data_IF_385404622557
#
_entry.id   IF_385404622557
#
_cell.length_a   1.000
_cell.length_b   1.000
_cell.length_c   1.000
_cell.angle_alpha   90.00
_cell.angle_beta   90.00
_cell.angle_gamma   90.00
#
_symmetry.space_group_name_H-M   'P 1'
#
loop_
_entity.id
_entity.type
_entity.pdbx_description
1 polymer ?
#
# COMPACT_ATOMS: atom_id res chain seq x y z
N UNK A 1 -34.82 -0.69 14.30
CA UNK A 1 -33.68 -1.22 13.55
C UNK A 1 -33.01 0.23 12.62
N UNK A 2 -32.23 0.79 13.23
CA UNK A 2 -31.44 1.88 12.68
C UNK A 2 -30.25 2.40 13.73
N UNK A 3 -29.77 1.61 13.78
CA UNK A 3 -28.47 1.89 15.12
C UNK A 3 -27.08 2.16 14.54
N UNK A 4 -26.56 1.75 13.61
CA UNK A 4 -25.07 1.57 12.80
C UNK A 4 -24.97 2.55 11.37
N UNK A 5 -26.09 3.56 11.27
CA UNK A 5 -25.64 3.81 10.44
C UNK A 5 -24.69 5.15 10.65
N UNK A 6 -23.88 5.35 11.22
CA UNK A 6 -22.52 6.33 11.44
C UNK A 6 -21.69 6.32 12.64
N UNK A 7 -20.94 4.99 12.29
CA UNK A 7 -19.86 4.81 13.53
C UNK A 7 -18.16 4.83 12.97
N UNK A 8 -18.19 5.44 11.55
CA UNK A 8 -17.08 5.70 10.96
C UNK A 8 -16.52 6.96 11.41
N UNK A 9 -15.62 8.02 12.27
CA UNK A 9 -15.78 9.48 11.81
C UNK A 9 -14.79 9.69 10.93
N UNK A 10 -15.33 10.78 10.54
CA UNK A 10 -14.23 11.05 9.03
C UNK A 10 -12.98 10.58 8.84
N UNK A 11 -12.45 9.97 9.60
CA UNK A 11 -10.78 9.64 9.99
C UNK A 11 -10.85 8.38 9.19
N UNK A 12 -11.67 7.85 9.79
CA UNK A 12 -11.88 6.21 9.41
C UNK A 12 -12.23 5.79 7.87
N UNK A 13 -13.37 7.27 7.52
CA UNK A 13 -13.96 7.17 6.35
C UNK A 13 -12.99 7.44 5.77
N UNK A 14 -11.72 8.27 5.44
CA UNK A 14 -11.17 8.74 4.49
C UNK A 14 -9.92 7.31 4.68
N UNK A 15 -9.79 6.76 5.45
CA UNK A 15 -9.24 5.55 5.62
C UNK A 15 -9.45 4.46 4.68
N UNK A 16 -10.42 4.15 5.16
CA UNK A 16 -10.91 3.54 4.30
C UNK A 16 -11.07 3.35 2.91
N UNK A 17 -11.41 4.39 2.46
CA UNK A 17 -11.45 5.07 1.10
C UNK A 17 -9.88 4.92 0.66
N UNK A 18 -9.02 5.91 1.10
CA UNK A 18 -7.84 5.27 0.65
C UNK A 18 -6.91 4.03 0.90
N UNK A 19 -7.03 3.31 1.88
CA UNK A 19 -6.89 1.94 1.32
C UNK A 19 -7.56 1.34 0.15
N UNK A 20 -9.20 1.23 -0.04
CA UNK A 20 -9.61 1.05 -0.89
C UNK A 20 -9.12 1.66 -2.57
N UNK A 21 -8.93 2.60 -2.52
CA UNK A 21 -8.05 3.17 -3.75
C UNK A 21 -6.72 2.32 -3.56
N UNK A 22 -5.60 1.99 -2.92
CA UNK A 22 -4.74 1.24 -3.05
C UNK A 22 -4.69 -0.46 -3.29
N UNK A 23 -6.04 -0.85 -2.82
CA UNK A 23 -6.42 -2.34 -3.13
C UNK A 23 -6.64 -2.34 -4.42
N UNK A 24 -7.57 -1.54 -4.91
CA UNK A 24 -8.00 -1.31 -5.98
C UNK A 24 -6.59 -0.75 -7.30
N UNK A 25 -5.84 -0.26 -6.68
CA UNK A 25 -4.85 -0.10 -7.61
C UNK A 25 -3.78 -1.34 -7.70
N UNK A 26 -3.97 -1.92 -6.68
CA UNK A 26 -3.02 -3.25 -6.57
C UNK A 26 -3.84 -4.28 -7.72
N UNK A 27 -4.81 -4.87 -7.56
CA UNK A 27 -5.63 -5.23 -8.21
C UNK A 27 -5.89 -5.21 -10.02
N UNK A 28 -5.43 -4.00 -10.29
CA UNK A 28 -5.28 -3.40 -11.56
C UNK A 28 -4.31 -4.59 -12.24
N UNK A 29 -4.64 -5.39 -12.38
CA UNK A 29 -3.81 -6.41 -13.48
C UNK A 29 -4.09 -5.69 -15.03
N UNK A 30 -4.69 -4.78 -15.64
CA UNK A 30 -4.94 -4.34 -16.49
C UNK A 30 -2.93 -3.36 -17.06
N UNK A 31 -2.74 -2.05 -15.61
CA UNK A 31 -2.19 -1.62 -16.02
C UNK A 31 -0.31 -2.29 -15.66
N UNK A 32 -0.49 -3.50 -15.02
CA UNK A 32 0.15 -4.78 -14.63
C UNK A 32 0.89 -5.56 -16.02
N UNK A 33 0.29 -5.73 -16.88
CA UNK A 33 0.28 -6.06 -18.44
C UNK A 33 1.00 -4.82 -19.51
N UNK A 34 0.15 -3.37 -19.03
CA UNK A 34 1.15 -2.72 -19.85
C UNK A 34 2.18 -1.79 -19.61
N UNK A 35 2.65 -1.42 -18.57
CA UNK A 35 3.69 -1.15 -17.41
C UNK A 35 3.99 -1.20 -16.20
N UNK A 36 4.96 -2.40 -15.55
CA UNK A 36 4.71 -2.71 -14.35
C UNK A 36 5.40 -1.84 -13.33
N UNK A 37 6.54 -0.72 -14.26
CA UNK A 37 7.03 0.35 -13.60
C UNK A 37 5.87 1.21 -13.11
N UNK A 38 4.72 1.80 -14.27
CA UNK A 38 3.86 2.74 -13.66
C UNK A 38 3.09 2.45 -12.77
N UNK A 39 3.00 1.09 -12.91
CA UNK A 39 1.99 0.35 -11.70
C UNK A 39 2.17 0.36 -10.09
N UNK A 40 3.97 0.06 -10.02
CA UNK A 40 4.28 -0.03 -8.63
C UNK A 40 4.66 1.42 -8.11
N UNK A 41 5.04 2.28 -9.14
CA UNK A 41 5.23 4.25 -8.81
C UNK A 41 3.84 4.86 -8.16
N UNK A 42 2.97 4.21 -8.93
CA UNK A 42 1.01 4.36 -8.40
C UNK A 42 0.72 3.72 -6.98
N UNK A 43 1.61 2.50 -6.95
CA UNK A 43 1.32 2.20 -5.31
C UNK A 43 1.98 3.04 -4.48
N UNK A 44 3.74 3.22 -4.76
CA UNK A 44 3.85 4.50 -3.69
C UNK A 44 3.67 5.56 -3.65
N UNK A 45 3.41 5.89 -4.29
CA UNK A 45 2.42 7.28 -4.26
C UNK A 45 1.14 7.46 -3.82
N UNK A 46 0.21 6.56 -3.93
CA UNK A 46 -0.60 6.29 -3.14
C UNK A 46 -0.14 5.79 -1.62
N UNK A 47 0.71 5.29 -1.38
CA UNK A 47 1.10 4.78 0.04
C UNK A 47 1.77 6.29 0.72
N UNK A 48 2.42 6.88 0.03
CA UNK A 48 2.87 8.37 0.32
C UNK A 48 1.84 9.12 0.56
N UNK A 49 0.62 9.34 0.04
CA UNK A 49 -0.23 10.03 0.11
C UNK A 49 -1.16 9.98 1.44
N UNK A 50 -1.08 8.30 1.61
CA UNK A 50 -1.40 8.03 3.05
C UNK A 50 -0.64 8.70 4.40
N UNK A 51 -0.08 8.38 4.30
CA UNK A 51 1.69 9.06 5.22
C UNK A 51 1.71 10.26 5.28
N UNK A 52 1.57 10.75 4.27
CA UNK A 52 1.66 12.80 4.38
C UNK A 52 0.10 13.27 5.11
N UNK A 53 -0.85 12.37 4.79
CA UNK A 53 -2.60 12.71 5.50
C UNK A 53 -2.49 12.18 7.26
N UNK A 54 -1.62 11.75 7.23
CA UNK A 54 -1.52 11.01 8.59
C UNK A 54 -2.48 9.74 8.95
N UNK A 55 -3.23 9.18 7.76
CA UNK A 55 -3.88 8.03 7.61
C UNK A 55 -3.64 6.62 8.36
N UNK A 56 -2.05 6.50 7.92
CA UNK A 56 -1.87 5.46 8.00
C UNK A 56 -0.54 5.48 8.83
N UNK A 57 -0.27 4.53 10.02
CA UNK A 57 0.75 4.69 10.75
C UNK A 57 2.35 4.67 10.28
N UNK A 58 3.23 4.51 10.39
CA UNK A 58 4.57 4.70 9.79
C UNK A 58 4.78 2.86 9.48
N UNK A 59 4.29 2.01 10.70
CA UNK A 59 4.09 1.00 10.22
C UNK A 59 3.75 0.02 9.60
N UNK A 60 2.04 0.71 9.06
CA UNK A 60 0.95 0.28 8.36
C UNK A 60 1.47 0.83 6.64
N UNK A 61 2.21 2.15 6.67
CA UNK A 61 2.79 2.48 5.48
C UNK A 61 4.15 1.79 4.91
N UNK A 62 4.90 1.17 5.56
CA UNK A 62 6.03 -0.18 5.52
C UNK A 62 5.36 -1.52 4.95
N UNK A 63 4.11 -2.12 5.50
CA UNK A 63 3.70 -3.23 5.04
C UNK A 63 2.74 -2.73 3.93
N UNK A 64 2.36 -1.81 3.09
CA UNK A 64 1.77 -1.08 2.42
C UNK A 64 2.73 -1.22 1.03
N UNK A 65 4.14 -0.80 1.59
CA UNK A 65 5.22 -0.87 0.34
C UNK A 65 5.64 -2.02 0.24
N UNK A 66 5.72 -3.08 1.14
CA UNK A 66 6.08 -4.23 1.02
C UNK A 66 5.37 -5.38 -0.05
N UNK A 67 3.56 -5.18 0.70
CA UNK A 67 3.02 -5.50 -0.25
C UNK A 67 3.18 -5.23 -1.36
N UNK A 68 2.93 -3.80 -1.95
CA UNK A 68 3.41 -3.60 -3.89
C UNK A 68 4.46 -4.04 -3.72
N UNK A 69 5.46 -3.99 -3.30
CA UNK A 69 6.62 -4.48 -3.85
C UNK A 69 6.98 -6.13 -4.53
N UNK A 70 5.63 -7.00 -2.69
CA UNK A 70 6.00 -8.62 -3.31
C UNK A 70 5.24 -8.62 -4.69
N UNK A 71 3.77 -7.57 -4.72
CA UNK A 71 3.24 -7.72 -5.80
C UNK A 71 3.94 -7.24 -6.91
N UNK A 72 4.51 -6.75 -6.93
CA UNK A 72 5.42 -6.38 -8.50
C UNK A 72 6.32 -7.34 -8.42
N UNK A 73 7.73 -7.97 -7.61
CA UNK A 73 8.30 -9.27 -7.80
C UNK A 73 7.68 -10.38 -8.14
N UNK A 74 6.19 -11.00 -7.91
CA UNK A 74 5.41 -11.76 -8.25
C UNK A 74 4.54 -11.34 -9.45
N UNK A 75 4.54 -10.06 -9.95
CA UNK A 75 4.38 -9.70 -11.46
C UNK A 75 5.59 -10.03 -12.21
N UNK A 76 6.56 -9.72 -12.33
CA UNK A 76 7.95 -9.70 -12.68
C UNK A 76 8.92 -11.12 -12.81
N UNK A 77 8.51 -11.46 -11.95
CA UNK A 77 9.09 -12.64 -12.00
C UNK A 77 8.48 -13.87 -12.31
N UNK A 78 7.15 -14.00 -12.24
CA UNK A 78 6.89 -15.04 -12.83
C UNK A 78 6.56 -16.07 -11.98
N UNK A 79 6.55 -15.86 -10.68
CA UNK A 79 6.37 -17.06 -9.93
C UNK A 79 7.95 -17.68 -9.74
N UNK A 80 8.69 -17.60 -8.58
CA UNK A 80 10.44 -17.77 -7.89
C UNK A 80 11.03 -16.79 -8.03
N UNK A 81 11.05 -15.98 -7.20
CA UNK A 81 12.42 -15.10 -7.18
C UNK A 81 12.39 -14.82 -5.36
N UNK A 82 13.70 -15.67 -4.87
CA UNK A 82 13.66 -16.53 -3.55
C UNK A 82 13.76 -15.21 -2.50
N UNK A 83 12.87 -15.31 -2.00
CA UNK A 83 13.65 -15.29 -0.17
C UNK A 83 14.76 -14.29 -0.42
N UNK A 84 14.13 -13.00 0.44
CA UNK A 84 15.43 -11.51 -0.05
C UNK A 84 14.53 -10.96 1.24
N UNK A 85 14.51 -11.28 2.30
CA UNK A 85 14.94 -10.63 3.43
C UNK A 85 15.79 -8.82 3.35
N UNK A 86 14.65 -8.01 3.49
CA UNK A 86 15.56 -6.72 4.00
C UNK A 86 14.69 -5.97 5.33
N UNK A 87 14.66 -6.08 6.49
CA UNK A 87 14.39 -5.74 7.45
C UNK A 87 15.14 -5.49 8.22
N UNK A 88 16.37 -4.46 8.22
CA UNK A 88 17.26 -4.20 9.32
C UNK A 88 18.02 -2.57 9.01
N UNK A 89 17.44 -1.63 7.87
CA UNK A 89 17.26 -0.19 8.09
C UNK A 89 16.08 0.67 8.01
N UNK A 90 15.67 0.93 9.41
CA UNK A 90 15.25 1.99 9.56
C UNK A 90 15.28 2.05 11.22
N UNK A 91 15.88 1.91 12.13
CA UNK A 91 16.52 2.03 13.78
C UNK A 91 17.21 3.20 13.60
N UNK A 92 17.82 4.08 12.90
CA UNK A 92 18.43 5.60 13.72
C UNK A 92 18.34 7.03 13.04
N UNK A 93 17.17 7.03 12.92
CA UNK A 93 16.66 8.57 12.78
C UNK A 93 15.47 8.78 13.65
N UNK A 94 15.74 9.02 15.09
CA UNK A 94 15.41 10.00 16.13
C UNK A 94 16.31 10.22 17.61
N UNK A 95 17.54 11.27 16.80
CA UNK A 95 17.56 12.14 17.72
C UNK A 95 17.04 13.26 18.34
#
# INVERSE_FOLDING_TARGET
>A
MNAFKNQLTQAQERRLCALDSWHRALENIALRMDSPEAWHEELLRQSDEMDRQRIVSWQEWRDLRIAADQAFLRAVAGEDYHSGHIDEQTSEIRD
#
